data_IF_049356983892
#
_entry.id   IF_049356983892
#
_cell.length_a   1.000
_cell.length_b   1.000
_cell.length_c   1.000
_cell.angle_alpha   90.00
_cell.angle_beta   90.00
_cell.angle_gamma   90.00
#
_symmetry.space_group_name_H-M   'P 1'
#
loop_
_entity.id
_entity.type
_entity.pdbx_description
1 polymer ?
#
# COMPACT_ATOMS: atom_id res chain seq x y z
N UNK A 1 -16.71 -89.07 12.80
CA UNK A 1 -16.09 -88.08 13.52
C UNK A 1 -16.42 -86.76 12.94
N UNK A 2 -17.58 -85.75 12.63
CA UNK A 2 -18.00 -84.89 13.93
C UNK A 2 -16.51 -84.44 14.32
N UNK A 3 -16.31 -83.09 14.25
CA UNK A 3 -17.68 -82.07 14.57
C UNK A 3 -17.95 -81.13 13.38
N UNK A 4 -19.04 -80.29 13.77
CA UNK A 4 -19.00 -78.82 12.95
C UNK A 4 -18.10 -77.13 14.13
N UNK A 5 -17.89 -76.09 13.56
CA UNK A 5 -18.47 -75.49 12.29
C UNK A 5 -17.08 -74.96 12.18
N UNK A 6 -17.39 -73.68 11.16
CA UNK A 6 -18.55 -72.50 10.62
C UNK A 6 -18.26 -72.33 9.13
N UNK A 7 -19.42 -71.42 8.60
CA UNK A 7 -19.31 -70.47 7.59
C UNK A 7 -19.00 -69.26 7.53
N UNK A 8 -18.33 -68.44 7.21
CA UNK A 8 -18.88 -67.12 6.85
C UNK A 8 -17.35 -66.89 5.81
N UNK A 9 -17.84 -65.60 4.19
CA UNK A 9 -17.45 -64.89 3.36
C UNK A 9 -16.46 -63.65 4.15
N UNK A 10 -15.13 -63.47 3.55
CA UNK A 10 -14.78 -61.80 4.31
C UNK A 10 -15.27 -60.69 3.08
N UNK A 11 -16.26 -59.76 3.97
CA UNK A 11 -16.82 -59.02 3.54
C UNK A 11 -16.06 -57.87 2.72
N UNK A 12 -16.15 -56.90 1.29
CA UNK A 12 -14.84 -55.75 1.56
C UNK A 12 -14.95 -54.96 2.03
N UNK A 13 -14.43 -54.66 3.21
CA UNK A 13 -14.45 -53.42 3.85
C UNK A 13 -12.38 -53.56 4.65
N UNK A 14 -11.45 -52.93 4.41
CA UNK A 14 -10.41 -53.38 4.95
C UNK A 14 -8.93 -52.78 3.90
N UNK A 15 -9.04 -51.11 3.96
CA UNK A 15 -7.92 -50.67 3.34
C UNK A 15 -7.51 -49.44 3.16
N UNK A 16 -7.74 -48.95 4.42
CA UNK A 16 -7.60 -47.74 5.02
C UNK A 16 -7.45 -47.50 6.74
N UNK A 17 -6.31 -48.36 6.84
CA UNK A 17 -5.90 -47.84 8.46
C UNK A 17 -4.62 -48.83 8.51
N UNK A 18 -3.05 -47.36 7.46
CA UNK A 18 -2.04 -47.69 8.00
C UNK A 18 -1.89 -46.11 9.25
N UNK A 19 -1.35 -46.98 10.07
CA UNK A 19 -1.21 -46.26 11.15
C UNK A 19 -0.06 -44.84 10.71
N UNK A 20 -0.03 -43.99 10.47
CA UNK A 20 0.56 -42.87 10.60
C UNK A 20 1.03 -42.38 12.45
N UNK A 21 2.26 -43.04 12.45
CA UNK A 21 2.81 -42.24 13.66
C UNK A 21 2.85 -41.23 13.85
N UNK A 22 2.38 -40.41 14.89
CA UNK A 22 2.47 -38.40 15.38
C UNK A 22 3.97 -38.21 15.45
N UNK A 23 4.46 -37.30 14.07
CA UNK A 23 5.25 -36.52 14.06
C UNK A 23 5.24 -35.73 16.06
N UNK A 24 6.28 -34.87 15.65
CA UNK A 24 6.34 -33.70 16.92
C UNK A 24 5.27 -33.02 16.67
N UNK A 25 4.64 -32.56 17.52
CA UNK A 25 3.62 -31.56 17.54
C UNK A 25 3.61 -30.22 16.82
N UNK A 26 3.74 -29.78 15.80
CA UNK A 26 3.98 -28.66 15.10
C UNK A 26 2.25 -27.73 15.51
N UNK A 27 2.46 -27.13 16.81
CA UNK A 27 1.43 -26.52 17.31
C UNK A 27 1.61 -25.00 16.39
N UNK A 28 1.18 -24.52 15.66
CA UNK A 28 0.91 -23.32 15.69
C UNK A 28 -0.13 -22.89 16.47
N UNK A 29 0.50 -21.64 17.11
CA UNK A 29 -0.68 -21.21 17.84
C UNK A 29 -1.93 -20.27 17.53
N UNK A 30 -1.80 -19.70 16.14
CA UNK A 30 -3.27 -19.36 15.36
C UNK A 30 -3.48 -20.61 14.51
N UNK A 31 -4.82 -20.64 14.38
CA UNK A 31 -5.52 -21.63 13.64
C UNK A 31 -5.87 -21.49 12.18
N UNK A 32 -5.45 -19.35 11.94
CA UNK A 32 -5.74 -18.92 10.77
C UNK A 32 -4.47 -18.98 10.04
N UNK A 33 -3.33 -19.58 10.08
CA UNK A 33 -2.00 -19.98 9.32
C UNK A 33 -2.12 -21.49 9.08
N UNK A 34 -3.07 -22.35 9.67
CA UNK A 34 -2.84 -23.36 8.73
C UNK A 34 -3.56 -23.48 7.53
N UNK A 35 -4.01 -22.89 6.62
CA UNK A 35 -4.20 -22.85 5.19
C UNK A 35 -2.74 -22.51 4.97
N UNK A 36 -1.84 -21.66 5.33
CA UNK A 36 -0.88 -20.94 4.77
C UNK A 36 0.06 -22.15 4.94
N UNK A 37 0.54 -22.84 6.56
CA UNK A 37 1.77 -23.75 7.15
C UNK A 37 2.28 -24.86 5.60
N UNK A 38 1.33 -25.71 5.07
CA UNK A 38 1.98 -26.63 3.92
C UNK A 38 2.70 -25.93 2.96
N UNK A 39 2.61 -24.74 2.41
CA UNK A 39 3.27 -23.64 1.82
C UNK A 39 4.58 -23.42 2.30
N UNK A 40 4.37 -22.68 3.60
CA UNK A 40 5.49 -22.14 4.00
C UNK A 40 6.72 -23.11 5.25
N UNK A 41 6.44 -24.32 5.59
CA UNK A 41 6.77 -25.33 6.04
C UNK A 41 8.01 -25.53 5.79
N UNK A 42 8.93 -25.66 4.19
CA UNK A 42 9.73 -25.67 3.67
C UNK A 42 10.73 -24.21 3.97
N UNK A 43 10.02 -22.99 4.50
CA UNK A 43 10.81 -22.10 4.47
C UNK A 43 11.17 -21.38 5.98
N UNK A 44 10.03 -21.80 6.37
CA UNK A 44 10.12 -21.51 8.52
C UNK A 44 8.90 -22.45 8.89
N UNK A 45 9.13 -22.72 10.08
CA UNK A 45 8.56 -23.39 11.08
C UNK A 45 7.30 -22.90 11.70
N UNK A 46 6.33 -23.72 11.87
CA UNK A 46 5.06 -23.36 12.48
C UNK A 46 5.22 -22.52 13.81
N UNK A 47 6.17 -22.86 14.62
CA UNK A 47 6.61 -21.89 15.56
C UNK A 47 7.13 -20.24 15.05
N UNK A 48 7.92 -20.40 14.26
CA UNK A 48 8.59 -19.40 14.00
C UNK A 48 7.29 -18.56 12.80
N UNK A 49 6.41 -19.26 12.16
CA UNK A 49 5.34 -18.41 11.47
C UNK A 49 4.16 -17.89 13.03
N UNK A 50 4.33 -18.28 14.01
CA UNK A 50 3.67 -17.70 15.11
C UNK A 50 3.72 -16.82 16.08
N UNK A 51 5.67 -17.03 15.85
CA UNK A 51 6.44 -15.94 16.49
C UNK A 51 6.47 -14.55 15.77
N UNK A 52 6.71 -14.59 14.16
CA UNK A 52 6.76 -13.76 13.43
C UNK A 52 5.60 -12.63 13.88
N UNK A 53 4.44 -13.61 13.86
CA UNK A 53 2.47 -13.38 13.63
C UNK A 53 2.23 -12.69 15.23
N UNK A 54 3.26 -12.92 16.28
CA UNK A 54 3.09 -12.37 17.83
C UNK A 54 4.04 -11.47 17.87
N UNK A 55 5.34 -11.09 17.06
CA UNK A 55 5.98 -9.76 17.27
C UNK A 55 5.09 -8.91 16.19
N UNK A 56 4.84 -9.07 15.02
CA UNK A 56 3.89 -8.43 13.99
C UNK A 56 2.20 -7.58 15.25
N UNK A 57 2.37 -8.88 15.99
CA UNK A 57 0.82 -7.44 16.53
C UNK A 57 1.37 -7.27 17.66
N UNK A 58 2.37 -7.47 18.42
CA UNK A 58 2.65 -7.16 19.91
C UNK A 58 3.81 -6.00 19.80
N UNK A 59 4.25 -6.17 18.94
CA UNK A 59 6.39 -4.79 18.91
C UNK A 59 6.83 -4.93 17.69
N UNK A 60 6.57 -4.01 16.76
CA UNK A 60 7.27 -4.18 15.33
C UNK A 60 8.84 -3.58 16.02
N UNK A 61 9.35 -4.29 16.31
CA UNK A 61 11.12 -4.33 15.98
C UNK A 61 11.88 -5.12 16.37
N UNK A 62 11.53 -5.91 17.26
CA UNK A 62 12.68 -7.62 18.04
C UNK A 62 13.08 -8.23 16.73
N UNK A 63 14.04 -8.57 17.27
CA UNK A 63 15.03 -9.29 16.24
C UNK A 63 14.00 -10.97 15.52
N UNK A 64 13.73 -11.01 14.54
CA UNK A 64 12.78 -11.41 13.95
C UNK A 64 12.63 -13.08 13.55
N UNK A 65 13.80 -13.82 14.06
CA UNK A 65 14.49 -14.93 13.19
C UNK A 65 15.27 -15.94 14.43
N UNK A 66 14.54 -16.98 15.04
CA UNK A 66 15.00 -18.06 15.91
C UNK A 66 15.84 -18.71 14.82
N UNK A 67 17.14 -18.62 14.44
CA UNK A 67 17.45 -19.59 13.68
C UNK A 67 17.97 -20.34 12.25
N UNK A 68 16.80 -18.95 11.65
CA UNK A 68 17.18 -19.22 10.32
C UNK A 68 17.40 -17.61 9.66
N UNK A 69 18.45 -17.40 8.76
CA UNK A 69 18.71 -16.14 8.30
C UNK A 69 17.99 -15.37 7.19
N UNK A 70 18.00 -14.54 7.73
CA UNK A 70 16.90 -13.31 7.20
C UNK A 70 16.41 -13.74 5.66
N UNK A 71 17.56 -13.80 4.73
CA UNK A 71 18.14 -13.62 3.52
C UNK A 71 17.40 -15.02 2.99
N UNK A 72 17.35 -16.22 3.68
CA UNK A 72 16.93 -17.56 3.02
C UNK A 72 15.15 -17.84 3.27
N UNK A 73 14.51 -16.51 4.15
CA UNK A 73 13.10 -16.43 4.09
C UNK A 73 12.65 -15.60 3.36
N UNK A 74 13.50 -15.02 3.28
CA UNK A 74 13.12 -13.81 2.07
C UNK A 74 13.11 -14.58 0.94
N UNK A 75 14.36 -14.89 0.08
CA UNK A 75 14.67 -15.56 -0.65
C UNK A 75 13.47 -17.12 -1.00
N UNK A 76 13.18 -17.27 0.02
CA UNK A 76 11.97 -18.61 0.41
C UNK A 76 10.73 -18.34 -0.35
N UNK A 77 10.25 -17.26 0.74
CA UNK A 77 9.13 -16.57 0.66
C UNK A 77 8.99 -15.62 -1.68
N UNK A 78 9.86 -15.15 -2.18
CA UNK A 78 9.95 -14.49 -3.56
C UNK A 78 9.96 -16.12 -4.25
N UNK A 79 10.39 -17.16 -3.79
CA UNK A 79 10.23 -18.70 -4.65
C UNK A 79 8.95 -18.81 -4.79
N UNK A 80 8.30 -19.04 -3.69
CA UNK A 80 6.96 -19.66 -3.39
C UNK A 80 5.91 -18.85 -4.09
N UNK A 81 5.95 -17.15 -3.87
CA UNK A 81 5.08 -16.33 -4.42
C UNK A 81 5.32 -16.33 -5.67
N UNK A 82 5.90 -16.27 -6.21
CA UNK A 82 6.27 -16.25 -7.91
C UNK A 82 5.93 -17.81 -7.83
N UNK A 83 6.31 -18.79 -7.95
CA UNK A 83 5.55 -20.12 -8.15
C UNK A 83 4.03 -20.19 -8.44
N UNK A 84 3.52 -19.69 -7.27
CA UNK A 84 1.94 -19.57 -7.15
C UNK A 84 1.16 -18.92 -8.22
N UNK A 85 1.43 -17.75 -8.31
CA UNK A 85 0.98 -16.63 -9.67
C UNK A 85 1.43 -16.94 -10.42
N UNK A 86 2.27 -17.40 -11.10
CA UNK A 86 3.13 -17.78 -12.03
C UNK A 86 2.21 -19.26 -12.85
N UNK A 87 1.33 -19.54 -12.69
CA UNK A 87 -0.13 -20.09 -13.21
C UNK A 87 -1.06 -19.60 -13.74
N UNK A 88 -1.42 -18.48 -13.03
CA UNK A 88 -2.13 -17.36 -13.91
C UNK A 88 -1.61 -16.41 -14.40
N UNK A 89 -0.28 -16.09 -14.30
CA UNK A 89 0.68 -15.14 -14.78
C UNK A 89 0.47 -14.69 -16.12
N UNK A 90 -0.53 -13.84 -17.13
CA UNK A 90 -1.05 -13.73 -18.49
C UNK A 90 0.10 -13.70 -19.31
N UNK A 91 1.22 -13.25 -18.98
CA UNK A 91 2.44 -12.85 -19.36
C UNK A 91 3.55 -14.19 -20.32
N UNK A 92 2.85 -14.99 -19.23
CA UNK A 92 3.37 -16.59 -19.71
C UNK A 92 2.64 -17.11 -21.02
N UNK A 93 1.40 -16.62 -21.22
CA UNK A 93 1.04 -16.95 -22.46
C UNK A 93 0.80 -16.16 -24.13
N UNK A 94 1.08 -16.42 -24.99
CA UNK A 94 0.58 -16.12 -26.34
C UNK A 94 -0.69 -16.56 -27.18
N UNK A 95 -1.32 -16.08 -26.90
CA UNK A 95 -2.22 -16.05 -28.30
C UNK A 95 -1.92 -16.53 -29.71
N UNK A 96 -2.17 -18.44 -30.09
CA UNK A 96 -2.09 -18.63 -31.47
C UNK A 96 -3.69 -18.73 -32.69
N UNK A 97 -3.39 -19.44 -33.25
CA UNK A 97 -4.98 -19.57 -34.19
C UNK A 97 -5.08 -20.72 -33.68
N UNK A 98 -4.73 -21.33 -32.95
CA UNK A 98 -5.28 -22.61 -32.24
C UNK A 98 -5.57 -22.62 -30.63
N UNK A 99 -5.88 -21.68 -30.19
CA UNK A 99 -5.74 -21.16 -28.94
C UNK A 99 -4.37 -20.13 -27.98
N UNK A 100 -4.53 -20.43 -27.23
CA UNK A 100 -3.56 -20.21 -25.95
C UNK A 100 -2.45 -20.88 -25.72
N UNK A 101 -1.08 -20.71 -25.81
CA UNK A 101 0.32 -21.65 -25.82
C UNK A 101 0.87 -20.94 -25.00
N UNK A 102 1.67 -22.12 -23.87
CA UNK A 102 3.28 -20.55 -24.03
C UNK A 102 3.89 -20.58 -24.11
N UNK A 103 4.54 -19.27 -23.82
CA UNK A 103 5.25 -18.46 -24.52
C UNK A 103 6.50 -19.08 -24.88
N UNK A 104 7.26 -19.61 -23.88
CA UNK A 104 8.54 -20.09 -23.73
C UNK A 104 8.42 -21.77 -23.27
N UNK A 105 7.30 -22.58 -24.09
CA UNK A 105 7.35 -23.82 -24.50
C UNK A 105 8.12 -24.34 -24.92
N UNK A 106 9.63 -24.79 -24.31
CA UNK A 106 10.10 -26.02 -25.47
C UNK A 106 9.67 -27.01 -25.63
N UNK A 107 8.97 -27.16 -27.06
CA UNK A 107 9.00 -28.47 -27.79
C UNK A 107 10.09 -29.49 -27.89
N UNK A 108 10.91 -30.29 -27.43
CA UNK A 108 11.62 -30.95 -26.56
C UNK A 108 10.87 -32.07 -27.97
N UNK A 109 11.91 -32.29 -29.12
CA UNK A 109 11.77 -33.56 -29.51
C UNK A 109 11.23 -35.07 -29.58
N UNK A 110 11.72 -35.04 -27.98
CA UNK A 110 11.79 -36.51 -27.36
C UNK A 110 10.47 -36.35 -25.77
N UNK A 111 9.61 -35.34 -25.98
CA UNK A 111 8.85 -35.57 -24.78
C UNK A 111 7.66 -36.52 -25.43
N UNK A 112 7.67 -37.73 -25.54
CA UNK A 112 6.95 -38.81 -25.54
C UNK A 112 5.68 -38.50 -24.26
N UNK A 113 4.60 -37.41 -24.64
CA UNK A 113 3.47 -37.07 -24.16
C UNK A 113 2.86 -36.10 -24.00
N UNK A 114 2.32 -35.28 -24.46
CA UNK A 114 1.60 -33.99 -24.42
C UNK A 114 1.04 -33.87 -22.82
N UNK A 115 1.81 -33.12 -22.05
CA UNK A 115 1.14 -32.65 -21.03
C UNK A 115 -0.35 -32.31 -21.22
N UNK A 116 -1.47 -32.69 -21.02
CA UNK A 116 -2.63 -32.07 -21.58
C UNK A 116 -3.20 -31.15 -20.81
N UNK A 117 -2.38 -29.76 -21.54
CA UNK A 117 -2.87 -28.62 -21.30
C UNK A 117 -4.10 -28.20 -21.60
N UNK A 118 -5.12 -28.30 -20.44
CA UNK A 118 -6.39 -27.56 -21.04
C UNK A 118 -7.01 -27.08 -22.08
N UNK A 119 -8.11 -27.02 -22.78
CA UNK A 119 -8.27 -26.51 -23.86
C UNK A 119 -8.65 -24.51 -23.82
N UNK A 120 -7.88 -23.80 -23.52
CA UNK A 120 -8.08 -22.69 -23.15
C UNK A 120 -9.12 -21.94 -23.94
N UNK A 121 -9.89 -21.89 -23.58
CA UNK A 121 -11.01 -20.75 -24.52
C UNK A 121 -10.87 -19.49 -24.11
N UNK A 122 -11.09 -18.54 -24.67
CA UNK A 122 -11.71 -17.13 -24.18
C UNK A 122 -12.48 -17.12 -23.12
N UNK A 123 -13.47 -18.06 -22.79
CA UNK A 123 -13.92 -18.01 -21.72
C UNK A 123 -13.29 -18.48 -20.38
N UNK A 124 -11.82 -19.53 -20.55
CA UNK A 124 -11.32 -20.12 -19.86
C UNK A 124 -10.23 -19.76 -18.95
N UNK A 125 -9.65 -18.18 -19.59
CA UNK A 125 -8.08 -18.13 -20.07
C UNK A 125 -7.53 -17.93 -18.28
N UNK A 126 -6.71 -18.24 -17.90
CA UNK A 126 -6.31 -17.68 -16.81
C UNK A 126 -5.94 -16.39 -16.50
N UNK A 127 -6.95 -15.55 -16.24
CA UNK A 127 -7.04 -14.26 -16.01
C UNK A 127 -6.62 -14.38 -14.58
N UNK A 128 -5.48 -13.73 -14.14
CA UNK A 128 -4.94 -13.46 -12.18
C UNK A 128 -6.19 -12.89 -11.73
N UNK A 129 -6.37 -13.01 -10.44
CA UNK A 129 -7.29 -12.22 -9.53
C UNK A 129 -6.71 -11.08 -8.94
N UNK A 130 -7.60 -11.15 -7.95
CA UNK A 130 -6.88 -9.78 -6.69
C UNK A 130 -5.85 -10.21 -5.99
N UNK A 131 -5.55 -10.93 -5.69
CA UNK A 131 -4.75 -11.41 -4.45
C UNK A 131 -3.24 -11.71 -5.47
N UNK A 132 -2.98 -12.18 -7.13
CA UNK A 132 -2.25 -12.02 -7.87
C UNK A 132 -1.61 -10.36 -8.38
N UNK A 133 -2.75 -9.64 -8.13
CA UNK A 133 -2.09 -7.57 -8.06
C UNK A 133 -1.75 -7.54 -6.70
N UNK A 134 -2.20 -7.55 -5.63
CA UNK A 134 -1.73 -7.95 -4.34
C UNK A 134 -0.33 -8.33 -4.43
N UNK A 135 0.21 -9.95 -4.60
CA UNK A 135 0.94 -10.11 -4.48
C UNK A 135 2.12 -9.33 -5.54
N UNK A 136 1.54 -9.06 -6.62
CA UNK A 136 2.96 -7.61 -7.40
C UNK A 136 3.11 -6.80 -6.66
N UNK A 137 2.31 -6.51 -6.20
CA UNK A 137 2.42 -4.88 -5.20
C UNK A 137 3.21 -5.74 -4.10
N UNK A 138 3.34 -6.41 -3.16
CA UNK A 138 4.00 -6.59 -2.66
C UNK A 138 5.45 -7.10 -2.77
N UNK A 139 5.53 -7.78 -4.02
CA UNK A 139 7.09 -8.02 -4.54
C UNK A 139 7.69 -6.86 -4.69
N UNK A 140 7.10 -6.14 -5.49
CA UNK A 140 7.72 -4.46 -5.63
C UNK A 140 8.10 -4.09 -4.62
N UNK A 141 7.42 -3.92 -3.03
CA UNK A 141 7.65 -2.98 -2.61
C UNK A 141 8.70 -3.96 -1.63
N UNK A 142 8.85 -5.64 -1.74
CA UNK A 142 9.59 -6.08 -1.20
C UNK A 142 11.24 -5.93 -1.61
N UNK A 143 11.25 -5.62 -3.22
CA UNK A 143 12.39 -5.50 -4.10
C UNK A 143 12.69 -4.27 -4.29
N UNK A 144 11.48 -2.85 -4.16
CA UNK A 144 12.44 -1.58 -3.90
C UNK A 144 12.95 -1.35 -2.96
N UNK A 145 13.31 -1.78 -1.50
CA UNK A 145 13.82 -1.94 -0.60
C UNK A 145 15.48 -2.86 -0.30
N UNK A 146 15.24 -3.01 -1.66
CA UNK A 146 16.54 -4.49 -1.71
C UNK A 146 17.33 -3.86 -2.55
N UNK A 147 19.13 -4.66 -2.22
CA UNK A 147 20.16 -3.98 -3.55
C UNK A 147 19.57 -4.00 -4.87
N UNK A 148 18.39 -4.48 -5.68
CA UNK A 148 18.15 -4.54 -6.84
C UNK A 148 17.17 -3.80 -6.69
N UNK A 149 17.06 -2.47 -6.50
CA UNK A 149 15.89 -1.74 -6.33
C UNK A 149 15.29 -1.64 -8.15
N UNK A 150 15.64 -1.25 -8.93
CA UNK A 150 14.94 -1.50 -10.46
C UNK A 150 14.33 -2.80 -10.95
N UNK A 151 14.90 -3.84 -10.19
CA UNK A 151 13.86 -5.21 -10.57
C UNK A 151 12.48 -5.00 -9.82
N UNK A 152 12.17 -3.95 -9.17
CA UNK A 152 10.80 -3.91 -9.02
C UNK A 152 9.91 -3.44 -9.81
N UNK A 153 10.33 -2.86 -10.79
CA UNK A 153 9.58 -2.22 -12.15
C UNK A 153 8.83 -3.62 -13.10
N UNK A 154 9.78 -5.04 -12.97
CA UNK A 154 9.15 -5.93 -13.60
C UNK A 154 7.57 -6.41 -12.82
N UNK A 155 7.44 -6.18 -11.60
CA UNK A 155 6.53 -6.55 -10.67
C UNK A 155 5.60 -5.56 -10.69
N UNK A 156 5.81 -4.37 -10.68
CA UNK A 156 4.93 -3.14 -11.07
C UNK A 156 3.97 -3.40 -12.34
N UNK A 157 5.24 -3.42 -13.42
CA UNK A 157 4.31 -3.59 -15.08
C UNK A 157 3.21 -4.59 -14.78
N UNK A 158 3.36 -5.52 -14.17
CA UNK A 158 2.57 -6.60 -13.87
C UNK A 158 1.26 -6.49 -13.15
N UNK A 159 1.51 -5.78 -11.91
CA UNK A 159 0.55 -5.19 -11.27
C UNK A 159 -0.16 -4.44 -11.60
N UNK A 160 0.26 -3.30 -12.19
CA UNK A 160 -0.59 -2.28 -13.03
C UNK A 160 -1.53 -2.76 -14.15
N UNK A 161 -0.75 -3.74 -15.12
CA UNK A 161 -1.74 -4.26 -16.31
C UNK A 161 -2.77 -5.15 -16.12
N UNK A 162 -2.59 -6.22 -14.46
CA UNK A 162 -3.74 -7.42 -14.16
C UNK A 162 -4.74 -6.33 -13.35
N UNK A 163 -4.84 -4.79 -13.05
CA UNK A 163 -5.34 -4.37 -12.26
C UNK A 163 -6.14 -3.83 -13.20
N UNK A 164 -5.77 -3.18 -14.39
CA UNK A 164 -6.67 -2.83 -15.67
C UNK A 164 -7.41 -3.35 -15.84
N UNK A 165 -6.99 -4.91 -16.32
CA UNK A 165 -7.51 -5.66 -17.35
C UNK A 165 -8.73 -6.44 -16.46
N UNK A 166 -8.54 -6.35 -14.59
CA UNK A 166 -9.73 -6.96 -14.18
C UNK A 166 -10.56 -5.62 -13.96
N UNK A 167 -10.17 -4.36 -14.57
CA UNK A 167 -11.27 -2.94 -14.77
C UNK A 167 -11.12 -2.38 -13.04
N UNK A 168 -9.85 -2.72 -12.28
CA UNK A 168 -9.93 -2.11 -10.99
C UNK A 168 -9.65 -0.71 -10.74
N UNK A 169 -10.65 -0.21 -11.89
CA UNK A 169 -9.89 1.28 -11.71
C UNK A 169 -11.47 1.75 -12.27
N UNK A 170 -12.16 1.17 -12.21
CA UNK A 170 -14.05 1.95 -12.93
C UNK A 170 -14.62 1.33 -11.82
N UNK A 171 -15.94 2.02 -12.06
CA UNK A 171 -16.88 2.18 -11.20
C UNK A 171 -17.80 0.23 -10.95
N UNK A 172 -17.46 0.09 -9.72
CA UNK A 172 -18.24 -1.48 -9.86
C UNK A 172 -19.43 -2.05 -10.44
N UNK A 173 -19.64 -2.89 -11.23
CA UNK A 173 -21.22 -3.48 -11.65
C UNK A 173 -21.91 -3.23 -10.38
N UNK A 174 -22.77 -2.70 -10.52
CA UNK A 174 -23.87 -2.53 -9.34
C UNK A 174 -24.00 -4.35 -8.63
N UNK A 175 -23.78 -4.33 -8.06
CA UNK A 175 -24.07 -6.24 -7.29
C UNK A 175 -25.51 -6.40 -7.86
N UNK A 176 -25.43 -7.35 -8.36
CA UNK A 176 -26.51 -8.05 -9.41
C UNK A 176 -27.51 -8.53 -8.49
N UNK A 177 -27.47 -8.72 -7.05
CA UNK A 177 -28.73 -8.23 -5.97
C UNK A 177 -30.03 -7.30 -6.30
N UNK A 178 -30.98 -7.90 -7.20
CA UNK A 178 -32.46 -7.32 -7.34
C UNK A 178 -33.37 -7.47 -6.00
N UNK A 179 -32.49 -7.37 -4.67
CA UNK A 179 -32.86 -7.11 -3.73
C UNK A 179 -32.03 -6.39 -2.61
N UNK A 180 -32.17 -5.67 -1.47
CA UNK A 180 -32.05 -4.69 -1.05
C UNK A 180 -30.39 -5.08 -0.48
N UNK A 181 -29.24 -4.05 -0.32
CA UNK A 181 -28.00 -4.38 -0.27
C UNK A 181 -27.67 -5.18 1.07
N UNK A 182 -28.50 -4.96 2.17
CA UNK A 182 -28.63 -6.23 3.19
C UNK A 182 -28.77 -7.89 3.16
N UNK A 183 -29.15 -8.19 1.26
CA UNK A 183 -28.83 -9.34 1.46
C UNK A 183 -27.74 -10.28 0.46
N UNK A 184 -26.48 -9.50 0.59
CA UNK A 184 -25.47 -9.66 -0.03
C UNK A 184 -23.83 -9.05 0.65
N UNK A 185 -23.62 -8.95 2.06
CA UNK A 185 -22.72 -8.65 2.95
C UNK A 185 -21.53 -9.17 2.20
N UNK A 186 -21.11 -10.10 1.52
CA UNK A 186 -19.93 -10.46 0.68
C UNK A 186 -19.41 -9.89 -0.71
N UNK A 187 -20.66 -9.05 -1.14
CA UNK A 187 -20.74 -8.57 -2.25
C UNK A 187 -20.09 -7.21 -2.19
N UNK A 188 -20.58 -6.76 -1.36
CA UNK A 188 -19.73 -4.86 -0.78
C UNK A 188 -18.41 -5.06 -0.35
N UNK A 189 -18.46 -6.04 0.67
CA UNK A 189 -17.02 -6.46 1.14
C UNK A 189 -16.01 -6.34 0.10
N UNK A 190 -16.45 -7.88 -1.11
CA UNK A 190 -15.15 -7.50 -2.00
C UNK A 190 -15.36 -6.38 -3.42
N UNK A 191 -16.29 -5.50 -3.38
CA UNK A 191 -15.93 -4.18 -4.07
C UNK A 191 -15.47 -2.72 -3.22
N UNK A 192 -15.20 -3.22 -1.52
CA UNK A 192 -14.14 -1.86 -0.62
C UNK A 192 -12.55 -3.22 -1.09
N UNK A 193 -12.76 -4.48 -1.37
CA UNK A 193 -11.19 -4.68 -1.62
C UNK A 193 -10.61 -4.40 -2.42
N UNK A 194 -11.88 -4.74 -3.64
CA UNK A 194 -11.24 -4.46 -5.61
C UNK A 194 -10.85 -2.53 -5.18
N UNK A 195 -11.25 -1.50 -4.49
CA UNK A 195 -11.34 -0.62 -4.16
C UNK A 195 -9.97 0.04 -3.67
N UNK A 196 -9.60 -1.05 -2.61
CA UNK A 196 -8.55 -0.71 -1.85
C UNK A 196 -6.94 -1.13 -2.40
N UNK A 197 -7.38 -2.41 -3.16
CA UNK A 197 -6.30 -2.51 -4.08
C UNK A 197 -5.68 -1.67 -4.96
N UNK A 198 -6.77 -1.13 -5.88
CA UNK A 198 -6.72 -0.31 -7.06
C UNK A 198 -6.21 1.04 -6.44
N UNK A 199 -6.18 2.02 -5.06
CA UNK A 199 -6.37 2.91 -4.42
C UNK A 199 -4.81 3.01 -3.76
N UNK A 200 -4.36 1.43 -3.44
CA UNK A 200 -2.60 1.27 -2.72
C UNK A 200 -2.08 1.29 -3.87
N UNK A 201 -2.54 0.78 -5.03
CA UNK A 201 -1.80 0.61 -6.33
C UNK A 201 -1.45 2.54 -6.62
N UNK A 202 -2.46 2.88 -7.30
CA UNK A 202 -2.28 4.15 -7.16
C UNK A 202 -1.75 4.93 -6.70
N UNK A 203 -1.58 4.80 -5.29
CA UNK A 203 -0.53 5.47 -4.24
C UNK A 203 0.79 5.43 -4.50
N UNK A 204 0.95 4.00 -4.71
CA UNK A 204 2.23 3.56 -4.73
C UNK A 204 3.01 3.78 -6.51
N UNK A 205 2.11 4.03 -7.25
CA UNK A 205 2.20 4.53 -8.55
C UNK A 205 3.26 5.90 -8.55
N UNK A 206 2.36 6.62 -7.66
CA UNK A 206 3.00 7.84 -7.62
C UNK A 206 4.21 7.97 -6.48
N UNK A 207 4.15 7.28 -5.44
CA UNK A 207 5.39 7.06 -4.72
C UNK A 207 6.35 6.59 -4.64
N UNK A 208 6.45 5.74 -6.18
CA UNK A 208 7.33 4.95 -6.65
C UNK A 208 8.16 5.63 -8.18
N UNK A 209 6.95 6.70 -8.42
CA UNK A 209 7.43 8.02 -9.53
C UNK A 209 8.07 8.85 -9.02
N UNK A 210 7.91 9.36 -8.16
CA UNK A 210 9.26 10.33 -7.08
C UNK A 210 10.55 9.79 -7.01
N UNK A 211 10.46 8.53 -6.12
CA UNK A 211 11.36 7.58 -5.65
C UNK A 211 12.55 7.59 -6.83
N UNK A 212 12.41 7.14 -8.16
CA UNK A 212 12.84 6.90 -9.24
C UNK A 212 12.65 8.49 -10.23
N UNK A 213 12.50 9.22 -10.27
CA UNK A 213 12.29 9.90 -10.90
C UNK A 213 11.71 9.59 -12.59
N UNK A 214 10.31 8.64 -12.82
CA UNK A 214 9.88 8.35 -13.52
C UNK A 214 8.18 9.32 -13.99
N UNK A 215 7.61 9.21 -15.11
CA UNK A 215 6.26 9.35 -15.59
C UNK A 215 5.02 8.40 -14.70
N UNK A 216 4.42 8.92 -14.53
CA UNK A 216 3.12 7.63 -13.80
C UNK A 216 2.66 6.90 -14.87
N UNK A 217 2.30 5.60 -14.36
CA UNK A 217 1.78 4.27 -15.09
C UNK A 217 0.33 4.42 -14.99
N UNK A 218 -0.41 5.32 -14.10
CA UNK A 218 -1.65 4.98 -14.11
C UNK A 218 -2.18 6.76 -14.20
N UNK A 219 -2.63 7.40 -15.17
CA UNK A 219 -3.08 8.40 -15.36
C UNK A 219 -4.63 8.89 -14.54
N UNK A 220 -4.70 10.02 -14.05
CA UNK A 220 -6.11 10.24 -13.21
C UNK A 220 -7.47 10.39 -14.35
N UNK A 221 -6.96 10.07 -15.25
CA UNK A 221 -7.76 10.10 -16.28
C UNK A 221 -8.76 8.65 -16.83
N UNK A 222 -7.77 7.59 -16.10
CA UNK A 222 -8.29 5.84 -15.75
C UNK A 222 -8.93 5.84 -14.67
N UNK A 223 -8.92 6.89 -14.13
CA UNK A 223 -9.47 6.18 -12.28
C UNK A 223 -11.18 6.95 -12.42
N UNK A 224 -11.75 5.83 -13.03
CA UNK A 224 -13.12 5.97 -12.61
C UNK A 224 -13.86 5.47 -11.42
N UNK A 225 -12.72 5.20 -10.47
CA UNK A 225 -13.56 4.28 -9.20
C UNK A 225 -13.91 5.79 -8.37
N UNK A 226 -15.16 5.01 -7.41
CA UNK A 226 -14.91 5.82 -6.16
C UNK A 226 -14.28 5.88 -5.22
N UNK A 227 -14.32 7.08 -4.36
CA UNK A 227 -13.67 7.48 -3.51
C UNK A 227 -14.40 6.36 -1.99
N UNK A 228 -13.06 5.84 -1.45
CA UNK A 228 -13.73 5.00 0.02
C UNK A 228 -14.77 5.09 0.94
N UNK A 229 -15.23 4.22 1.45
CA UNK A 229 -15.43 4.02 2.56
C UNK A 229 -15.52 2.82 2.98
N UNK A 230 -14.27 2.99 4.23
CA UNK A 230 -13.80 1.89 4.76
C UNK A 230 -13.79 1.22 6.33
N UNK A 231 -13.74 2.70 7.04
CA UNK A 231 -14.49 2.24 8.95
C UNK A 231 -15.83 1.70 8.54
N UNK A 232 -16.22 0.94 9.56
CA UNK A 232 -17.28 0.71 9.57
C UNK A 232 -18.15 -0.09 8.93
N UNK A 233 -17.54 -1.11 7.81
CA UNK A 233 -18.56 -1.56 6.76
C UNK A 233 -20.01 -2.24 7.73
N UNK A 234 -19.67 -3.07 8.23
CA UNK A 234 -20.14 -3.79 9.76
C UNK A 234 -21.44 -2.75 10.51
N UNK A 235 -21.07 -1.68 10.89
CA UNK A 235 -21.65 -0.70 11.27
C UNK A 235 -22.28 -0.07 10.51
N UNK A 236 -22.47 1.21 9.84
CA UNK A 236 -22.98 1.79 8.85
C UNK A 236 -24.17 1.18 8.11
N UNK A 237 -25.49 1.61 8.42
CA UNK A 237 -26.89 0.88 7.40
C UNK A 237 -26.28 1.55 6.16
N UNK A 238 -26.84 0.38 4.84
CA UNK A 238 -26.85 0.81 3.94
C UNK A 238 -27.33 1.80 2.99
N UNK A 239 -28.13 2.53 3.87
CA UNK A 239 -29.08 4.10 3.82
C UNK A 239 -28.19 5.07 4.29
N UNK A 240 -26.98 5.03 5.08
CA UNK A 240 -26.27 5.76 6.02
C UNK A 240 -25.26 6.11 4.95
N UNK A 241 -24.73 5.27 4.27
CA UNK A 241 -23.25 5.49 3.27
C UNK A 241 -23.72 7.01 2.92
N UNK A 242 -21.83 7.60 3.32
CA UNK A 242 -21.93 8.65 2.65
C UNK A 242 -22.12 9.00 0.97
N UNK A 243 -22.12 10.13 0.26
CA UNK A 243 -22.12 10.27 -1.10
C UNK A 243 -20.99 9.91 -1.25
N UNK A 244 -20.10 8.94 -2.29
CA UNK A 244 -19.05 9.08 -2.96
C UNK A 244 -18.70 9.81 -4.14
N UNK A 245 -17.87 10.70 -4.15
CA UNK A 245 -16.88 11.38 -5.15
C UNK A 245 -16.47 10.40 -6.28
N UNK A 246 -16.36 10.72 -7.64
CA UNK A 246 -15.63 10.05 -8.55
C UNK A 246 -14.35 10.42 -8.52
N UNK A 247 -12.96 9.47 -9.08
CA UNK A 247 -11.80 10.09 -9.35
C UNK A 247 -11.02 10.29 -7.45
N UNK A 248 -9.56 10.55 -7.89
CA UNK A 248 -8.94 10.87 -6.66
C UNK A 248 -9.26 11.43 -5.69
N UNK A 249 -9.89 11.44 -4.27
CA UNK A 249 -9.68 12.56 -3.56
C UNK A 249 -8.72 13.49 -3.19
N UNK A 250 -8.47 14.75 -2.65
CA UNK A 250 -7.60 16.08 -2.61
C UNK A 250 -7.79 16.58 -1.51
N UNK A 251 -9.14 15.79 -0.74
CA UNK A 251 -8.69 16.26 0.68
C UNK A 251 -8.42 15.19 1.90
N UNK A 252 -8.05 15.63 3.36
CA UNK A 252 -8.39 14.50 4.31
C UNK A 252 -9.21 14.09 4.85
N UNK A 253 -10.08 13.36 4.57
CA UNK A 253 -11.27 13.19 5.54
C UNK A 253 -10.85 12.29 6.60
N UNK A 254 -9.93 11.56 7.48
CA UNK A 254 -10.10 10.74 8.49
C UNK A 254 -8.06 10.49 8.87
N UNK A 255 -8.01 8.99 9.31
CA UNK A 255 -7.00 8.53 9.79
C UNK A 255 -6.91 7.59 9.37
N UNK A 256 -7.42 6.88 8.68
CA UNK A 256 -7.20 5.73 8.10
C UNK A 256 -5.82 5.90 6.59
N UNK A 257 -5.04 5.39 6.12
CA UNK A 257 -4.27 5.45 4.92
C UNK A 257 -4.71 6.02 4.14
N UNK A 258 -6.05 5.58 3.65
CA UNK A 258 -6.95 6.48 2.20
C UNK A 258 -7.50 7.72 2.46
N UNK A 259 -7.92 7.55 3.61
CA UNK A 259 -8.51 9.03 4.06
C UNK A 259 -7.18 10.38 4.21
N UNK A 260 -5.89 9.95 4.67
CA UNK A 260 -4.72 11.12 4.81
C UNK A 260 -3.75 10.78 3.21
N UNK A 261 -3.33 9.82 3.09
CA UNK A 261 -2.03 9.71 2.19
C UNK A 261 -2.73 9.79 0.24
N UNK A 262 -3.35 8.76 0.52
CA UNK A 262 -4.18 8.93 -0.78
C UNK A 262 -4.57 10.34 -1.48
N UNK A 263 -5.09 11.20 -1.00
CA UNK A 263 -5.27 12.55 -1.04
C UNK A 263 -3.64 13.37 -1.49
N UNK A 264 -2.85 13.29 -0.62
CA UNK A 264 -1.43 13.77 -0.86
C UNK A 264 -1.06 13.21 -2.08
N UNK A 265 -0.83 12.15 -2.13
CA UNK A 265 -1.30 11.12 -3.51
C UNK A 265 -1.17 11.42 -4.93
N UNK A 266 -2.23 11.48 -4.86
CA UNK A 266 -3.03 12.62 -5.72
C UNK A 266 -2.68 13.97 -6.26
N UNK A 267 -1.70 14.62 -4.98
CA UNK A 267 -1.37 15.83 -5.63
C UNK A 267 -0.40 15.86 -5.45
N UNK A 268 0.67 14.80 -5.36
CA UNK A 268 1.89 14.51 -5.70
C UNK A 268 2.02 13.88 -7.37
N UNK A 269 0.57 13.65 -7.87
CA UNK A 269 0.55 13.31 -9.43
C UNK A 269 0.84 14.41 -10.09
N UNK A 270 -0.23 15.33 -9.92
CA UNK A 270 -0.11 16.63 -10.43
C UNK A 270 1.52 17.18 -10.67
N UNK A 271 1.77 17.31 -9.55
CA UNK A 271 3.41 18.00 -9.52
C UNK A 271 4.40 17.18 -10.30
N UNK A 272 4.15 15.73 -10.08
CA UNK A 272 5.28 14.79 -11.25
C UNK A 272 4.67 15.05 -12.89
N UNK A 273 3.69 15.25 -12.66
CA UNK A 273 3.10 15.53 -14.45
C UNK A 273 3.89 16.82 -14.83
N UNK A 274 3.73 18.47 -13.94
CA UNK A 274 4.18 19.36 -14.05
C UNK A 274 5.96 19.40 -13.90
N UNK A 275 5.95 18.41 -13.24
CA UNK A 275 7.78 18.30 -13.13
C UNK A 275 8.40 17.67 -14.23
N UNK A 276 7.67 17.08 -15.19
CA UNK A 276 8.08 15.77 -16.36
C UNK A 276 8.21 16.98 -17.65
N UNK A 277 6.81 17.87 -17.51
CA UNK A 277 6.33 18.71 -18.26
C UNK A 277 7.52 19.94 -18.76
N UNK A 278 8.06 20.28 -17.54
CA UNK A 278 9.21 21.32 -17.36
C UNK A 278 10.51 20.87 -18.38
N UNK A 279 10.56 19.70 -18.24
CA UNK A 279 11.24 18.62 -18.57
C UNK A 279 11.68 18.06 -19.99
N UNK A 280 10.54 18.42 -20.52
CA UNK A 280 9.68 17.90 -22.12
C UNK A 280 10.11 18.73 -22.82
N UNK A 281 11.11 18.01 -23.90
CA UNK A 281 12.04 18.47 -25.26
C UNK A 281 11.14 19.69 -25.90
N UNK A 282 9.90 19.34 -26.07
CA UNK A 282 8.94 20.08 -26.71
C UNK A 282 7.77 21.52 -25.88
N UNK A 283 7.76 20.82 -25.00
CA UNK A 283 6.42 21.10 -23.75
C UNK A 283 7.31 22.02 -22.12
N UNK A 284 8.59 21.93 -22.58
CA UNK A 284 9.40 22.47 -20.76
C UNK A 284 9.35 24.35 -20.92
N UNK A 285 9.24 24.70 -22.42
CA UNK A 285 9.65 26.40 -22.55
C UNK A 285 8.18 26.76 -22.37
N UNK A 286 7.11 26.06 -21.72
CA UNK A 286 5.35 26.84 -21.99
C UNK A 286 5.09 26.60 -20.46
N UNK A 287 4.64 28.09 -20.11
CA UNK A 287 4.45 28.69 -19.04
C UNK A 287 3.88 27.74 -18.17
N UNK A 288 3.77 27.53 -17.02
CA UNK A 288 3.33 26.64 -16.28
C UNK A 288 2.22 27.49 -14.81
N UNK A 289 2.26 28.51 -15.01
CA UNK A 289 1.70 29.60 -13.84
C UNK A 289 0.48 28.73 -13.04
N UNK A 290 -0.07 28.59 -13.84
CA UNK A 290 -1.62 28.62 -13.96
C UNK A 290 -1.42 26.56 -12.94
N UNK A 291 -1.06 26.29 -13.57
CA UNK A 291 -0.82 24.60 -13.06
C UNK A 291 -0.29 24.49 -11.75
N UNK A 292 1.11 25.55 -11.52
CA UNK A 292 1.29 25.77 -10.04
C UNK A 292 0.65 26.37 -9.26
N UNK A 293 -0.60 27.03 -9.52
CA UNK A 293 -1.66 27.71 -8.71
C UNK A 293 -2.31 26.83 -8.39
N UNK A 294 -2.81 26.12 -9.55
CA UNK A 294 -4.26 25.26 -9.05
C UNK A 294 -3.86 24.06 -8.00
N UNK A 295 -2.15 23.51 -8.23
CA UNK A 295 -1.52 22.92 -7.29
C UNK A 295 -1.54 23.47 -5.92
N UNK A 296 -0.85 24.68 -5.73
CA UNK A 296 -1.17 25.21 -4.29
C UNK A 296 -2.38 25.17 -4.14
N UNK A 297 -3.24 25.49 -4.95
CA UNK A 297 -4.88 25.47 -3.88
C UNK A 297 -5.20 24.36 -3.50
N UNK A 298 -4.69 23.32 -3.94
CA UNK A 298 -4.97 22.12 -4.07
C UNK A 298 -4.33 21.53 -2.30
N UNK A 299 -3.06 22.13 -2.13
CA UNK A 299 -2.10 21.77 -1.15
C UNK A 299 -2.77 22.55 0.16
N UNK A 300 -2.97 23.85 -0.13
CA UNK A 300 -3.84 24.46 0.86
C UNK A 300 -5.26 24.26 1.37
N UNK A 301 -6.02 23.64 0.33
CA UNK A 301 -7.15 22.81 0.80
C UNK A 301 -7.07 21.53 1.74
N UNK A 302 -5.74 20.96 0.99
CA UNK A 302 -5.58 19.64 2.19
C UNK A 302 -5.01 19.96 3.55
N UNK A 303 -4.30 21.02 3.34
CA UNK A 303 -3.95 21.67 5.01
C UNK A 303 -5.02 21.53 5.76
N UNK A 304 -6.21 22.59 5.23
CA UNK A 304 -7.20 23.50 6.00
C UNK A 304 -7.98 21.65 6.76
N UNK A 305 -8.25 20.93 5.77
CA UNK A 305 -8.89 19.48 5.80
C UNK A 305 -8.52 18.88 6.67
N UNK A 306 -6.93 18.81 6.78
CA UNK A 306 -6.26 18.23 7.44
C UNK A 306 -6.25 18.50 8.86
N UNK A 307 -6.27 19.62 9.24
CA UNK A 307 -6.62 19.91 10.82
C UNK A 307 -8.22 20.20 10.97
N UNK A 308 -8.99 19.74 10.37
CA UNK A 308 -10.23 18.97 10.53
C UNK A 308 -10.42 17.93 11.20
N UNK A 309 -9.34 16.90 10.75
CA UNK A 309 -9.39 15.88 10.77
C UNK A 309 -9.20 15.34 12.71
N UNK A 310 -8.71 16.24 13.61
CA UNK A 310 -8.57 16.16 15.16
C UNK A 310 -9.91 16.65 16.16
N UNK A 311 -10.97 17.33 15.31
CA UNK A 311 -12.27 17.49 15.65
C UNK A 311 -13.32 16.61 15.21
N UNK A 312 -12.91 15.37 15.29
CA UNK A 312 -14.08 14.27 14.42
C UNK A 312 -14.12 13.14 16.20
N UNK A 313 -14.47 13.63 17.20
CA UNK A 313 -15.10 12.06 18.05
C UNK A 313 -16.10 12.45 17.55
N UNK A 314 -16.31 10.89 16.56
CA UNK A 314 -17.36 10.23 15.82
C UNK A 314 -18.74 10.81 16.44
N UNK A 315 -19.61 11.97 15.70
CA UNK A 315 -20.74 12.27 15.32
C UNK A 315 -20.61 14.04 15.29
N UNK A 316 -20.65 13.85 13.56
CA UNK A 316 -21.21 15.10 13.17
C UNK A 316 -22.01 14.64 12.09
N UNK A 317 -23.47 14.21 11.66
CA UNK A 317 -24.88 15.45 11.21
C UNK A 317 -26.13 14.42 12.06
N UNK A 318 -26.75 15.09 11.95
CA UNK A 318 -28.28 14.98 12.64
C UNK A 318 -28.81 15.41 13.51
N UNK A 319 -28.71 17.05 14.01
CA UNK A 319 -29.24 17.16 15.31
C UNK A 319 -31.05 18.27 15.09
N UNK A 320 -31.66 17.48 14.59
CA UNK A 320 -32.52 18.07 15.20
C UNK A 320 -34.08 17.71 15.13
N UNK A 321 -35.18 17.86 15.54
CA UNK A 321 -35.54 18.40 16.83
C UNK A 321 -36.66 17.15 17.61
N UNK A 322 -36.69 16.58 19.17
CA UNK A 322 -37.54 16.18 19.45
C UNK A 322 -39.39 15.65 18.70
N UNK A 323 -39.64 14.04 18.25
CA UNK A 323 -40.58 13.52 18.63
C UNK A 323 -40.75 12.21 18.95
N UNK A 324 -40.96 12.34 20.67
CA UNK A 324 -41.78 10.81 21.42
C UNK A 324 -42.66 10.32 20.53
N UNK A 325 -42.38 8.99 20.04
CA UNK A 325 -43.20 8.24 19.42
C UNK A 325 -42.67 7.15 19.88
N UNK A 326 -43.01 5.97 20.93
CA UNK A 326 -43.20 5.35 21.68
C UNK A 326 -44.14 4.05 20.59
N UNK A 327 -43.13 3.04 20.29
CA UNK A 327 -43.72 2.13 19.47
C UNK A 327 -43.86 0.68 20.29
N UNK A 328 -44.96 0.59 21.67
CA UNK A 328 -44.62 -0.55 22.18
C UNK A 328 -45.06 -1.61 21.52
N UNK A 329 -44.71 -3.07 21.31
CA UNK A 329 -45.27 -4.42 21.46
C UNK A 329 -44.27 -5.60 21.80
N UNK A 330 -45.01 -6.50 22.71
CA UNK A 330 -44.27 -7.17 23.50
C UNK A 330 -44.18 -8.62 23.38
N UNK A 331 -42.94 -9.30 23.58
CA UNK A 331 -42.33 -10.94 23.81
C UNK A 331 -41.27 -11.60 23.29
N UNK A 332 -40.82 -11.92 24.03
CA UNK A 332 -39.62 -13.50 24.19
C UNK A 332 -38.38 -12.84 25.07
N UNK A 333 -38.32 -13.82 25.88
CA UNK A 333 -37.39 -14.20 27.36
C UNK A 333 -35.73 -13.83 26.71
N UNK A 334 -35.19 -13.11 28.31
CA UNK A 334 -34.56 -13.31 28.19
C UNK A 334 -33.22 -14.28 28.56
N UNK A 335 -32.49 -15.09 27.16
CA UNK A 335 -31.06 -15.21 27.53
C UNK A 335 -29.99 -14.41 27.45
N UNK A 336 -29.18 -14.33 28.62
CA UNK A 336 -27.92 -13.29 28.69
C UNK A 336 -26.98 -14.55 28.25
N UNK A 337 -26.04 -13.95 26.99
CA UNK A 337 -24.90 -14.28 26.61
C UNK A 337 -24.02 -13.34 26.69
N UNK A 338 -23.35 -13.57 27.41
CA UNK A 338 -21.72 -12.25 27.65
C UNK A 338 -21.40 -11.90 26.50
N UNK A 339 -22.09 -10.74 26.29
CA UNK A 339 -21.38 -10.44 24.69
C UNK A 339 -20.17 -9.21 25.63
N UNK A 340 -18.90 -10.17 25.27
CA UNK A 340 -17.38 -9.39 25.22
C UNK A 340 -17.72 -7.98 24.55
N UNK A 341 -17.88 -7.00 25.37
CA UNK A 341 -17.52 -5.65 24.65
C UNK A 341 -15.91 -5.31 24.19
N UNK A 342 -15.73 -5.63 22.99
CA UNK A 342 -14.59 -4.87 21.84
C UNK A 342 -14.75 -3.60 22.48
N UNK A 343 -13.62 -3.21 22.84
CA UNK A 343 -13.35 -1.83 23.17
C UNK A 343 -12.57 -0.53 22.14
N UNK A 344 -12.84 -0.70 21.19
CA UNK A 344 -12.78 0.20 19.84
C UNK A 344 -13.78 0.47 18.77
N UNK A 345 -14.44 2.23 19.24
CA UNK A 345 -14.78 2.93 18.11
C UNK A 345 -14.39 4.51 18.02
N UNK A 346 -13.90 4.90 19.43
CA UNK A 346 -12.94 6.29 19.10
C UNK A 346 -11.67 6.08 18.84
N UNK A 347 -11.43 7.24 18.01
CA UNK A 347 -10.15 6.87 17.12
C UNK A 347 -9.19 7.43 17.87
N UNK A 348 -8.30 6.39 18.07
CA UNK A 348 -6.61 6.44 19.53
C UNK A 348 -6.27 7.70 18.92
N UNK A 349 -6.53 8.93 20.31
CA UNK A 349 -5.55 10.03 19.85
C UNK A 349 -3.98 10.31 19.94
N UNK A 350 -3.97 9.02 20.10
CA UNK A 350 -1.83 8.92 19.55
C UNK A 350 -1.88 8.68 18.38
N UNK A 351 -2.88 7.85 17.60
CA UNK A 351 -2.71 7.40 16.04
C UNK A 351 -3.43 9.01 15.21
N UNK A 352 -4.00 9.70 15.77
CA UNK A 352 -5.02 10.88 14.95
C UNK A 352 -3.81 11.77 15.30
N UNK A 353 -2.74 11.92 16.30
CA UNK A 353 -1.17 12.88 16.02
C UNK A 353 -0.53 12.43 15.35
N UNK A 354 -0.10 11.29 15.43
CA UNK A 354 0.70 10.12 14.24
C UNK A 354 0.06 11.06 12.40
N UNK A 355 -0.94 10.74 12.00
CA UNK A 355 -0.96 10.97 11.07
C UNK A 355 -1.29 12.33 10.60
N UNK A 356 -1.62 13.42 11.45
CA UNK A 356 -1.20 15.03 10.99
C UNK A 356 0.32 15.00 10.91
N UNK A 357 1.47 15.05 12.31
CA UNK A 357 2.64 14.94 11.83
C UNK A 357 3.16 14.61 10.87
N UNK A 358 2.79 13.61 10.05
CA UNK A 358 3.10 12.90 8.78
C UNK A 358 3.17 13.51 7.61
N UNK A 359 1.18 13.87 7.73
CA UNK A 359 0.96 14.64 6.60
C UNK A 359 1.25 16.15 6.39
N UNK A 360 1.43 16.21 7.88
CA UNK A 360 2.52 18.03 7.75
C UNK A 360 3.42 17.86 6.91
N UNK A 361 4.37 17.19 7.12
CA UNK A 361 5.43 16.74 7.19
C UNK A 361 5.08 16.74 5.45
N UNK A 362 4.72 15.41 5.09
CA UNK A 362 4.60 15.24 3.71
C UNK A 362 4.04 16.58 2.73
N UNK A 363 2.84 17.11 3.31
CA UNK A 363 2.01 18.46 2.66
C UNK A 363 3.87 19.60 2.32
N UNK A 364 4.28 20.14 3.54
CA UNK A 364 5.73 21.11 3.18
C UNK A 364 6.19 20.19 2.36
N UNK A 365 6.78 19.39 1.86
CA UNK A 365 7.75 18.43 1.10
C UNK A 365 7.47 18.16 -0.02
N UNK A 366 5.49 17.80 -0.40
CA UNK A 366 5.08 18.56 -1.74
C UNK A 366 5.12 20.06 -2.12
N UNK A 367 5.28 21.07 -1.23
CA UNK A 367 5.86 22.74 -1.64
C UNK A 367 7.13 22.59 -2.24
N UNK A 368 8.05 21.88 -1.61
CA UNK A 368 9.15 21.74 -1.77
C UNK A 368 9.67 20.88 -2.84
N UNK A 369 8.55 19.89 -3.56
CA UNK A 369 8.75 19.35 -4.20
C UNK A 369 8.32 20.37 -6.01
N UNK A 370 7.48 21.39 -5.83
CA UNK A 370 6.50 22.23 -6.46
C UNK A 370 7.42 23.26 -6.85
N UNK A 371 8.00 23.52 -6.50
CA UNK A 371 8.86 25.10 -6.67
C UNK A 371 10.66 24.98 -6.50
N UNK A 372 11.12 23.58 -6.02
CA UNK A 372 12.44 23.57 -5.94
C UNK A 372 12.75 22.61 -7.49
N UNK A 373 13.97 22.22 -7.21
CA UNK A 373 14.93 21.76 -8.17
C UNK A 373 14.76 20.01 -7.55
N UNK A 374 14.39 19.07 -8.25
CA UNK A 374 14.40 17.36 -7.56
C UNK A 374 15.60 16.74 -7.61
N UNK A 375 17.14 17.56 -8.27
CA UNK A 375 17.94 17.18 -8.00
C UNK A 375 19.10 18.17 -7.41
N UNK A 376 19.32 17.25 -6.52
CA UNK A 376 20.65 18.23 -5.39
C UNK A 376 21.75 19.01 -6.35
N UNK A 377 22.60 18.18 -7.55
CA UNK A 377 23.25 18.99 -7.91
C UNK A 377 23.07 20.00 -8.74
N UNK A 378 21.27 20.10 -9.82
CA UNK A 378 21.07 21.03 -10.28
C UNK A 378 20.71 22.62 -9.29
N UNK A 379 20.74 22.04 -7.95
CA UNK A 379 20.35 22.75 -7.06
C UNK A 379 21.68 23.74 -6.66
N UNK A 380 22.35 22.84 -6.88
CA UNK A 380 23.86 23.72 -6.49
C UNK A 380 24.74 24.51 -7.50
N UNK A 381 24.27 24.23 -8.86
CA UNK A 381 24.80 24.84 -10.18
C UNK A 381 24.02 25.96 -10.02
N UNK A 382 23.13 25.91 -10.31
CA UNK A 382 22.12 27.11 -10.10
C UNK A 382 21.87 28.39 -11.36
N UNK A 383 22.32 27.21 -12.63
CA UNK A 383 21.90 28.10 -14.07
C UNK A 383 21.52 28.89 -14.36
N UNK A 384 20.08 28.98 -13.54
CA UNK A 384 19.01 29.67 -14.37
C UNK A 384 18.76 30.62 -13.33
N UNK A 385 19.66 31.35 -12.26
CA UNK A 385 19.16 32.21 -11.42
C UNK A 385 18.52 32.00 -10.39
N UNK A 386 17.49 30.75 -10.05
CA UNK A 386 16.66 29.81 -9.82
C UNK A 386 16.59 30.67 -7.77
N UNK A 387 17.74 30.89 -7.34
CA UNK A 387 18.42 30.76 -5.93
C UNK A 387 17.27 32.13 -5.49
N UNK A 388 17.35 33.22 -6.88
CA UNK A 388 16.83 34.68 -6.25
C UNK A 388 15.60 35.05 -6.33
N UNK A 389 14.86 33.66 -6.92
CA UNK A 389 14.00 33.95 -7.23
C UNK A 389 12.18 33.68 -6.39
N UNK A 390 11.50 34.00 -6.25
CA UNK A 390 9.99 33.69 -5.45
C UNK A 390 9.57 32.03 -4.86
N UNK A 391 10.08 31.21 -6.62
CA UNK A 391 10.35 29.60 -6.09
C UNK A 391 10.81 29.40 -5.12
N UNK A 392 12.24 30.00 -4.82
CA UNK A 392 13.22 29.39 -4.12
C UNK A 392 12.61 30.09 -2.75
N UNK A 393 12.46 31.32 -2.58
CA UNK A 393 11.40 31.75 -1.22
C UNK A 393 10.77 30.74 -0.76
N UNK A 394 9.67 30.65 -1.68
CA UNK A 394 9.07 29.56 -0.90
C UNK A 394 8.75 28.00 -0.93
N UNK A 395 10.29 27.34 -1.39
CA UNK A 395 10.59 26.23 -1.12
C UNK A 395 11.41 26.43 0.07
N UNK A 396 12.22 27.41 0.15
CA UNK A 396 12.79 27.29 1.42
C UNK A 396 12.17 27.39 3.01
N UNK A 397 10.89 27.96 2.69
CA UNK A 397 9.67 28.65 3.74
C UNK A 397 9.39 27.21 3.79
N UNK A 398 8.81 26.49 3.23
CA UNK A 398 8.65 24.94 3.38
C UNK A 398 9.40 23.83 3.80
N UNK A 399 10.78 23.95 3.20
CA UNK A 399 11.40 23.05 3.38
C UNK A 399 11.90 23.35 5.46
N UNK A 400 11.97 24.27 5.74
CA UNK A 400 12.38 24.57 6.96
C UNK A 400 10.80 24.52 8.12
N UNK A 401 9.88 24.88 7.42
CA UNK A 401 8.73 24.22 8.23
C UNK A 401 8.23 22.39 8.07
N UNK A 402 9.00 21.98 6.97
CA UNK A 402 9.19 20.31 6.68
C UNK A 402 10.25 20.18 7.84
N UNK A 403 11.03 20.41 8.49
CA UNK A 403 12.14 20.27 9.30
C UNK A 403 11.40 20.57 10.93
N UNK A 404 10.45 21.03 10.95
CA UNK A 404 9.57 21.37 12.39
C UNK A 404 8.92 20.62 12.59
N UNK A 405 8.30 20.27 11.13
CA UNK A 405 7.38 18.63 11.38
C UNK A 405 8.07 17.88 11.89
N UNK A 406 9.19 17.39 11.49
CA UNK A 406 10.09 16.11 11.57
C UNK A 406 10.50 16.10 13.21
N UNK A 407 10.96 17.36 13.45
CA UNK A 407 11.12 17.84 15.23
C UNK A 407 9.52 16.67 16.31
N UNK A 408 8.64 17.04 15.55
CA UNK A 408 7.41 16.82 16.27
C UNK A 408 6.92 15.53 15.85
N UNK A 409 7.37 15.07 14.35
CA UNK A 409 7.65 13.34 14.65
C UNK A 409 8.62 12.52 15.65
N UNK A 410 9.61 12.79 15.28
CA UNK A 410 10.18 12.31 16.55
C UNK A 410 9.91 12.26 17.59
N UNK A 411 9.78 13.06 18.09
CA UNK A 411 8.63 13.24 19.82
C UNK A 411 8.12 12.35 20.15
N UNK A 412 7.25 12.06 18.89
CA UNK A 412 5.67 11.22 19.03
C UNK A 412 6.13 9.89 18.65
N UNK A 413 7.55 9.55 17.23
CA UNK A 413 7.59 8.06 17.01
C UNK A 413 8.91 8.40 17.06
N UNK A 414 9.79 7.92 17.85
CA UNK A 414 11.37 7.98 17.72
C UNK A 414 11.67 7.39 16.96
N UNK A 415 11.69 5.75 16.43
CA UNK A 415 11.59 5.19 15.82
C UNK A 415 11.30 5.05 14.33
N UNK A 416 10.41 6.23 13.80
CA UNK A 416 9.92 6.32 12.31
C UNK A 416 9.10 4.90 11.91
N UNK A 417 8.89 4.54 13.07
CA UNK A 417 7.98 3.15 12.43
C UNK A 417 6.81 3.44 12.13
N UNK A 418 6.05 4.15 12.04
CA UNK A 418 4.29 4.68 11.53
C UNK A 418 4.20 4.46 10.34
N UNK A 419 5.10 5.27 9.44
CA UNK A 419 5.03 5.13 8.08
C UNK A 419 6.15 5.04 7.40
N UNK A 420 7.40 3.77 8.14
CA UNK A 420 8.38 3.04 7.52
C UNK A 420 9.08 2.91 6.24
N UNK A 421 8.21 2.10 5.41
CA UNK A 421 8.61 1.83 4.06
C UNK A 421 8.38 3.03 2.93
N UNK A 422 6.99 4.13 3.15
CA UNK A 422 7.09 5.16 2.49
C UNK A 422 7.94 6.52 3.09
N UNK A 423 7.93 6.69 4.26
CA UNK A 423 8.69 7.98 4.78
C UNK A 423 10.25 8.42 4.41
N UNK A 424 10.57 7.31 3.91
CA UNK A 424 12.36 7.70 3.29
C UNK A 424 12.79 8.77 2.05
N UNK A 425 11.76 8.82 1.17
CA UNK A 425 11.73 9.52 -0.11
C UNK A 425 11.17 11.24 0.26
N UNK A 426 10.47 11.44 1.22
CA UNK A 426 9.64 12.80 1.40
C UNK A 426 10.63 13.12 2.20
N UNK A 427 11.61 12.49 3.50
CA UNK A 427 12.48 12.63 4.14
C UNK A 427 13.45 13.40 3.60
N UNK A 428 13.73 12.57 2.74
CA UNK A 428 15.20 12.80 1.52
C UNK A 428 14.63 13.79 0.45
N UNK A 429 13.59 13.93 -0.19
CA UNK A 429 13.36 15.03 -1.08
C UNK A 429 13.00 16.52 0.10
N UNK A 430 13.04 16.41 0.97
CA UNK A 430 12.60 17.84 1.93
C UNK A 430 14.03 18.09 2.54
N UNK A 431 15.20 17.07 2.16
CA UNK A 431 16.70 17.58 2.92
C UNK A 431 17.30 18.21 1.76
N UNK A 432 17.40 18.28 0.49
CA UNK A 432 17.88 18.56 -0.74
C UNK A 432 18.51 20.00 -0.22
N UNK A 433 17.37 20.58 -0.20
CA UNK A 433 18.17 22.58 -0.52
C UNK A 433 18.75 22.58 1.21
N UNK A 434 18.57 21.64 1.64
CA UNK A 434 20.03 22.30 3.21
C UNK A 434 21.46 21.81 2.82
N UNK A 435 21.26 20.85 1.31
CA UNK A 435 22.74 20.37 1.14
C UNK A 435 23.47 21.80 0.67
N UNK A 436 22.23 23.08 -0.18
CA UNK A 436 22.73 24.33 -0.42
C UNK A 436 23.13 24.75 0.50
N UNK A 437 22.04 25.07 1.52
CA UNK A 437 22.25 25.72 2.87
C UNK A 437 23.65 25.46 3.52
N UNK A 438 23.82 24.52 3.82
CA UNK A 438 25.39 23.65 3.87
C UNK A 438 26.52 24.07 3.45
N UNK A 439 26.69 23.99 2.25
CA UNK A 439 27.62 24.89 1.29
C UNK A 439 27.87 26.46 1.44
N UNK A 440 26.39 27.08 1.50
CA UNK A 440 26.59 28.65 1.72
C UNK A 440 26.36 29.44 2.79
N UNK A 441 26.46 28.15 4.04
CA UNK A 441 26.30 28.76 5.65
C UNK A 441 27.56 29.86 5.73
N UNK A 442 29.38 29.01 5.55
CA UNK A 442 29.97 30.03 5.51
C UNK A 442 30.09 31.51 5.23
N UNK A 443 28.86 31.75 3.93
CA UNK A 443 29.26 32.85 3.38
C UNK A 443 28.17 34.01 3.95
N UNK A 444 26.78 33.13 3.99
CA UNK A 444 25.66 33.81 4.59
C UNK A 444 25.27 34.07 6.11
N UNK A 445 26.24 33.70 6.97
CA UNK A 445 26.53 34.18 8.93
C UNK A 445 25.79 32.97 9.15
N UNK A 446 25.36 33.05 10.73
CA UNK A 446 24.95 32.36 11.33
C UNK A 446 22.93 32.72 11.28
N UNK A 447 22.53 31.17 10.98
CA UNK A 447 20.97 31.43 10.95
C UNK A 447 20.52 30.32 11.89
N UNK A 448 19.83 30.51 13.26
CA UNK A 448 19.39 30.10 13.73
C UNK A 448 18.41 29.00 13.43
N UNK A 449 17.20 29.54 12.73
CA UNK A 449 16.30 28.98 12.30
C UNK A 449 17.02 27.66 11.10
N UNK A 450 17.87 27.88 10.13
CA UNK A 450 18.51 26.84 9.29
C UNK A 450 19.57 26.04 10.10
N UNK A 451 20.13 26.57 11.32
CA UNK A 451 21.01 25.65 11.81
C UNK A 451 20.28 24.13 12.40
N UNK A 452 18.87 24.55 13.18
CA UNK A 452 17.83 24.23 13.66
C UNK A 452 17.32 22.84 12.98
N UNK A 453 16.49 23.35 11.69
CA UNK A 453 16.10 22.24 10.31
C UNK A 453 17.63 21.58 10.16
N UNK A 454 18.89 22.00 9.69
CA UNK A 454 19.61 21.22 9.51
C UNK A 454 19.82 19.67 10.74
N UNK A 455 20.21 20.37 12.16
CA UNK A 455 20.16 19.18 13.01
C UNK A 455 19.06 18.56 12.95
N UNK A 456 17.41 18.98 12.81
CA UNK A 456 16.54 18.03 12.99
C UNK A 456 16.56 16.59 11.97
N UNK A 457 16.76 17.37 11.07
CA UNK A 457 17.42 16.77 9.45
C UNK A 457 18.36 15.09 9.64
N UNK A 458 19.18 15.74 10.12
CA UNK A 458 20.86 14.67 10.11
C UNK A 458 19.90 14.23 11.64
N UNK A 459 19.45 14.20 12.48
CA UNK A 459 18.87 13.31 13.34
C UNK A 459 17.76 12.39 12.68
N UNK A 460 16.67 12.80 11.76
CA UNK A 460 15.99 12.22 10.77
C UNK A 460 16.37 10.94 10.03
N UNK A 461 17.79 11.27 9.91
CA UNK A 461 18.15 10.27 8.22
C UNK A 461 19.33 9.55 9.16
N UNK A 462 19.95 10.12 10.66
CA UNK A 462 20.14 9.05 11.57
C UNK A 462 19.05 7.72 11.92
N UNK A 463 18.14 8.30 12.46
CA UNK A 463 17.16 7.19 12.85
C UNK A 463 16.17 6.17 11.36
N UNK A 464 16.29 7.10 9.91
CA UNK A 464 15.57 6.56 9.14
C UNK A 464 16.86 5.55 8.55
N UNK A 465 18.21 5.76 8.65
CA UNK A 465 19.03 4.78 8.10
C UNK A 465 19.06 3.59 8.68
N UNK A 466 19.12 3.48 10.53
CA UNK A 466 19.48 2.49 11.31
C UNK A 466 17.43 1.31 10.68
N UNK A 467 16.48 2.47 10.89
CA UNK A 467 15.29 2.04 10.57
C UNK A 467 15.21 1.41 8.73
N UNK A 468 15.72 2.08 8.17
CA UNK A 468 15.24 2.30 6.60
C UNK A 468 16.10 2.13 5.66
N UNK A 469 16.17 1.00 4.86
CA UNK A 469 16.96 1.24 3.69
C UNK A 469 16.86 2.39 2.55
N UNK A 470 17.17 3.01 2.54
CA UNK A 470 17.20 5.32 1.76
C UNK A 470 17.62 5.19 0.58
N UNK A 471 18.86 4.02 0.04
CA UNK A 471 19.67 3.97 -0.90
C UNK A 471 18.46 3.88 -2.40
N UNK A 472 17.75 5.27 -2.76
CA UNK A 472 17.20 5.40 -4.17
C UNK A 472 17.70 6.57 -4.33
N UNK A 473 17.65 7.30 -5.93
CA UNK A 473 18.05 7.80 -6.68
C UNK A 473 19.68 7.76 -6.86
N UNK A 474 20.55 6.73 -6.89
CA UNK A 474 21.62 6.57 -7.59
C UNK A 474 21.29 6.79 -9.44
N UNK A 475 22.02 8.27 -9.57
CA UNK A 475 21.90 8.85 -11.02
C UNK A 475 23.02 8.15 -11.86
N UNK A 476 22.20 6.95 -12.79
CA UNK A 476 23.06 5.73 -13.59
C UNK A 476 23.69 7.38 -14.70
N UNK A 477 25.24 7.71 -14.10
CA UNK A 477 26.09 8.19 -14.82
C UNK A 477 26.00 6.83 -16.65
N UNK A 478 25.28 6.88 -17.40
CA UNK A 478 25.75 6.52 -18.86
C UNK A 478 27.18 6.72 -19.34
N UNK A 479 28.16 5.46 -18.50
CA UNK A 479 29.47 5.66 -19.89
C UNK A 479 29.18 5.51 -21.01
#
# INVERSE_FOLDING_TARGET
MAESASTATPDTASLLAEEQQPGPTDTACYKFLWPVLPYTRNIISSSVASELLNVFLTEPGSSLFGGASPARVVDGLYKLTTSLVSERDPDRWRRTHGGLRVENGHSSPSDTAPKAYPDITPANEPVGDIDDVLAYILLSIAISGSDFKSDCYKWWSKAVRLAITLRLNREDDPCSATLAPCANPGCVERQEERRRVFWLLYSLDRHLSLSFNTVLSIPDSYCEVYDLVWENLDTIAPTEMPARTLGPPVLATGSSFFEFFLPLMAILGDIIEVHHRRRHPRLGAQEDSLSVEAIQNLLDSYELSLNTVTHSPGTIMGRSPSRTQRCSSPGSPVHAEDVCASPDTAGDPSRARLVIAYSTHILHVLHVLLYGKWDAIAMLEDDDDWITSKRFTQCTSHAIAASQSLSTILAIDPELAFMSYLFGIYLLQGSFIFLLFADRLPQLGPNESVQQACENIIRAHEVCVVTLSTEFQVRRVTG
#
